data_IF_546362537653
#
_entry.id   IF_546362537653
#
_cell.length_a   1.000
_cell.length_b   1.000
_cell.length_c   1.000
_cell.angle_alpha   90.00
_cell.angle_beta   90.00
_cell.angle_gamma   90.00
#
_symmetry.space_group_name_H-M   'P 1'
#
loop_
_entity.id
_entity.type
_entity.pdbx_description
1 polymer ?
#
# COMPACT_ATOMS: atom_id res chain seq x y z
N UNK A 1 5.26 -6.57 27.98
CA UNK A 1 4.97 -7.54 28.48
C UNK A 1 5.22 -8.59 27.38
N UNK A 2 5.92 -9.71 27.56
CA UNK A 2 6.34 -10.95 26.96
C UNK A 2 5.59 -11.60 26.75
N UNK A 3 4.85 -11.79 26.23
CA UNK A 3 3.45 -12.76 25.96
C UNK A 3 4.71 -14.46 24.95
N UNK A 4 4.95 -15.36 26.17
CA UNK A 4 5.50 -16.29 25.99
C UNK A 4 4.74 -16.81 24.83
N UNK A 5 5.18 -17.33 23.67
CA UNK A 5 4.41 -18.30 22.53
C UNK A 5 5.23 -19.32 22.93
N UNK A 6 4.16 -20.15 23.77
CA UNK A 6 3.86 -21.42 24.60
C UNK A 6 3.30 -21.83 23.37
N UNK A 7 3.86 -23.29 22.46
CA UNK A 7 3.40 -24.39 22.02
C UNK A 7 2.89 -24.25 20.48
N UNK A 8 3.49 -23.33 19.57
CA UNK A 8 3.30 -23.37 18.13
C UNK A 8 2.03 -22.86 17.69
N UNK A 9 1.35 -22.41 18.40
CA UNK A 9 -0.24 -21.75 18.20
C UNK A 9 -0.64 -19.92 18.26
N UNK A 10 -1.50 -19.43 17.27
CA UNK A 10 -0.85 -17.99 17.76
C UNK A 10 -2.28 -17.40 18.69
N UNK A 11 -1.97 -16.53 18.82
CA UNK A 11 -3.02 -15.81 19.94
C UNK A 11 -4.56 -16.75 19.84
N UNK A 12 -5.22 -16.85 18.71
CA UNK A 12 -6.30 -16.98 18.67
C UNK A 12 -6.00 -18.64 18.49
N UNK A 13 -5.34 -18.87 18.75
CA UNK A 13 -5.47 -20.69 19.26
C UNK A 13 -5.41 -21.41 17.69
N UNK A 14 -5.05 -21.08 16.69
CA UNK A 14 -4.54 -21.36 15.58
C UNK A 14 -3.06 -22.25 15.50
N UNK A 15 -2.33 -23.62 14.51
CA UNK A 15 -1.50 -23.64 14.84
C UNK A 15 -0.73 -22.61 13.80
N UNK A 16 0.39 -22.50 14.20
CA UNK A 16 1.44 -21.46 13.62
C UNK A 16 2.16 -22.07 11.83
N UNK A 17 1.81 -21.54 11.12
CA UNK A 17 2.58 -21.81 10.20
C UNK A 17 4.18 -22.22 10.58
N UNK A 18 5.19 -22.60 9.03
CA UNK A 18 6.63 -22.94 9.55
C UNK A 18 7.37 -21.51 10.09
N UNK A 19 6.79 -20.89 8.78
CA UNK A 19 7.10 -19.14 8.55
C UNK A 19 7.51 -18.43 9.96
N UNK A 20 6.00 -18.73 10.38
CA UNK A 20 5.49 -17.74 11.58
C UNK A 20 6.36 -18.14 12.97
N UNK A 21 6.23 -20.03 12.71
CA UNK A 21 7.53 -20.02 13.96
C UNK A 21 9.02 -20.08 13.98
N UNK A 22 9.36 -19.68 12.84
CA UNK A 22 10.59 -19.23 12.60
C UNK A 22 10.83 -17.94 12.96
N UNK A 23 9.88 -17.30 12.17
CA UNK A 23 9.65 -15.52 12.69
C UNK A 23 10.18 -15.56 13.85
N UNK A 24 8.92 -16.24 14.58
CA UNK A 24 8.77 -15.93 16.27
C UNK A 24 10.03 -15.89 17.10
N UNK A 25 10.96 -16.87 16.44
CA UNK A 25 12.15 -17.02 17.50
C UNK A 25 13.21 -15.90 17.37
N UNK A 26 13.28 -14.59 16.49
CA UNK A 26 13.50 -13.63 16.46
C UNK A 26 12.90 -12.54 17.15
N UNK A 27 13.74 -11.94 18.14
CA UNK A 27 12.86 -11.05 18.85
C UNK A 27 12.22 -9.78 18.20
N UNK A 28 11.71 -9.07 18.82
CA UNK A 28 11.13 -7.80 18.13
C UNK A 28 12.29 -6.65 18.85
N UNK A 29 12.90 -5.47 17.83
CA UNK A 29 14.07 -4.58 18.43
C UNK A 29 13.18 -3.64 18.85
N UNK A 30 14.17 -2.73 19.61
CA UNK A 30 13.10 -1.37 19.94
C UNK A 30 13.62 -0.42 19.04
N UNK A 31 12.39 0.19 17.93
CA UNK A 31 12.48 1.54 17.04
C UNK A 31 13.15 1.95 17.53
N UNK A 32 14.55 2.71 16.70
CA UNK A 32 15.04 4.12 16.55
C UNK A 32 14.67 5.23 16.86
N UNK A 33 15.41 6.44 17.14
CA UNK A 33 14.69 7.30 18.12
C UNK A 33 13.87 8.10 16.32
N UNK A 34 14.61 8.16 15.09
CA UNK A 34 14.44 8.73 13.44
C UNK A 34 12.79 8.09 13.66
N UNK A 35 12.64 6.99 14.21
CA UNK A 35 11.22 6.30 13.94
C UNK A 35 10.20 6.68 14.99
N UNK A 36 10.20 8.06 15.07
CA UNK A 36 8.73 8.73 16.28
C UNK A 36 8.16 9.35 15.30
N UNK A 37 7.31 9.66 15.35
CA UNK A 37 5.58 10.55 14.85
C UNK A 37 5.51 11.82 16.30
N UNK A 38 5.47 12.78 15.19
CA UNK A 38 5.53 13.98 16.15
C UNK A 38 3.69 14.03 15.76
N UNK A 39 3.09 14.28 16.89
CA UNK A 39 1.51 14.29 16.81
C UNK A 39 1.49 15.80 16.41
N UNK A 40 0.19 16.06 15.76
CA UNK A 40 -0.08 16.98 15.46
C UNK A 40 -1.41 17.16 14.76
N UNK A 41 -2.23 17.59 15.51
CA UNK A 41 -3.87 17.73 15.93
C UNK A 41 -3.87 18.83 15.07
N UNK A 42 -4.68 18.71 13.25
CA UNK A 42 -5.08 19.98 13.56
C UNK A 42 -6.52 20.09 13.06
N UNK A 43 -7.36 21.29 12.72
CA UNK A 43 -8.81 21.29 12.53
C UNK A 43 -9.49 20.25 11.50
N UNK A 44 -8.71 19.75 10.56
CA UNK A 44 -9.10 18.94 9.54
C UNK A 44 -8.98 17.50 10.01
N UNK A 45 -7.81 17.77 10.67
CA UNK A 45 -7.96 15.71 11.37
C UNK A 45 -9.26 15.71 12.40
N UNK A 46 -9.30 16.76 13.19
CA UNK A 46 -10.08 16.39 14.76
C UNK A 46 -11.37 16.73 13.59
N UNK A 47 -12.38 17.53 12.65
CA UNK A 47 -13.04 17.08 12.34
C UNK A 47 -13.18 15.65 11.59
N UNK A 48 -12.47 15.18 10.50
CA UNK A 48 -11.96 13.84 10.37
C UNK A 48 -12.85 12.82 11.33
N UNK A 49 -11.93 13.06 12.18
CA UNK A 49 -11.80 12.03 13.58
C UNK A 49 -13.36 12.23 14.21
N UNK A 50 -13.63 12.94 14.44
CA UNK A 50 -15.14 12.91 14.87
C UNK A 50 -16.21 12.38 14.19
N UNK A 51 -16.10 13.11 13.00
CA UNK A 51 -17.38 12.16 11.64
C UNK A 51 -17.14 10.89 11.99
N UNK A 52 -15.40 10.44 11.76
CA UNK A 52 -15.58 9.03 11.35
C UNK A 52 -15.89 8.27 12.68
N UNK A 53 -15.78 8.32 14.12
CA UNK A 53 -16.25 8.18 15.12
C UNK A 53 -18.04 7.97 15.24
N UNK A 54 -18.62 8.85 14.65
CA UNK A 54 -19.91 9.59 15.41
C UNK A 54 -20.45 8.81 13.95
N UNK A 55 -19.71 8.52 12.69
CA UNK A 55 -20.73 7.45 11.42
C UNK A 55 -20.15 6.56 11.01
N UNK A 56 -19.49 5.74 12.22
CA UNK A 56 -19.22 4.24 12.19
C UNK A 56 -18.48 3.76 11.31
N UNK A 57 -17.39 4.76 10.90
CA UNK A 57 -16.84 4.97 9.27
C UNK A 57 -15.60 4.13 9.75
N UNK A 58 -14.85 3.09 8.79
CA UNK A 58 -13.81 2.37 8.83
C UNK A 58 -12.75 2.61 7.79
N UNK A 59 -11.46 2.81 8.01
CA UNK A 59 -10.55 3.51 7.31
C UNK A 59 -9.18 2.69 7.88
N UNK A 60 -8.35 2.10 6.99
CA UNK A 60 -6.57 1.65 7.12
C UNK A 60 -5.67 2.09 8.10
N UNK A 61 -6.32 3.74 8.02
CA UNK A 61 -5.30 4.52 8.25
C UNK A 61 -5.59 5.07 10.27
N UNK A 62 -6.92 4.39 10.66
CA UNK A 62 -7.29 4.22 11.78
C UNK A 62 -6.61 2.58 12.91
N UNK A 63 -6.71 1.59 11.39
CA UNK A 63 -7.29 0.34 11.64
C UNK A 63 -5.50 -0.15 11.69
N UNK A 64 -4.59 -0.05 11.18
CA UNK A 64 -3.53 -0.08 11.03
C UNK A 64 -2.71 0.84 12.22
N UNK A 65 -3.30 1.72 12.85
CA UNK A 65 -2.63 2.38 13.63
C UNK A 65 -1.17 3.29 12.58
N UNK A 66 -2.06 3.93 11.79
CA UNK A 66 -0.46 4.47 10.76
C UNK A 66 -0.21 6.00 11.38
N UNK A 67 1.26 5.88 11.35
CA UNK A 67 1.49 7.26 11.98
C UNK A 67 1.47 8.70 11.53
N UNK A 68 1.07 8.40 10.51
CA UNK A 68 0.96 9.58 9.18
C UNK A 68 -0.62 9.97 9.28
N UNK A 69 -1.56 9.34 10.18
CA UNK A 69 -2.81 9.66 9.89
C UNK A 69 -3.33 11.07 10.21
N UNK A 70 -2.60 11.68 10.92
CA UNK A 70 -2.27 13.33 11.26
C UNK A 70 -2.36 14.49 10.29
N UNK A 71 -1.31 14.13 9.11
CA UNK A 71 -1.00 14.37 8.53
C UNK A 71 -1.86 14.32 7.08
N UNK A 72 -2.10 13.00 6.34
CA UNK A 72 -2.69 12.91 5.83
C UNK A 72 -4.60 13.57 5.46
N UNK A 73 -5.13 13.47 6.98
CA UNK A 73 -6.31 13.90 7.78
C UNK A 73 -6.37 15.40 7.07
N UNK A 74 -5.39 15.94 7.69
CA UNK A 74 -4.86 17.16 7.54
C UNK A 74 -5.85 17.42 6.17
N UNK A 75 -4.48 16.79 5.00
CA UNK A 75 -4.41 17.05 4.05
C UNK A 75 -6.09 16.85 3.19
N UNK A 76 -6.80 16.14 3.86
CA UNK A 76 -7.85 15.36 3.69
C UNK A 76 -7.64 14.07 2.44
N UNK A 77 -6.89 13.57 3.08
CA UNK A 77 -6.40 12.19 2.31
C UNK A 77 -6.80 11.43 3.29
N UNK A 78 -7.50 10.05 2.80
CA UNK A 78 -7.71 8.83 3.63
C UNK A 78 -7.35 7.52 2.89
N UNK A 79 -7.18 6.28 3.30
CA UNK A 79 -6.80 5.09 2.83
C UNK A 79 -7.97 3.92 3.17
N UNK A 80 -9.02 3.74 2.66
CA UNK A 80 -10.04 2.16 2.47
C UNK A 80 -9.13 1.04 2.33
N UNK A 81 -10.00 0.02 2.94
CA UNK A 81 -9.36 -1.59 2.68
C UNK A 81 -10.71 -1.59 1.86
N UNK A 82 -10.98 -2.69 1.02
CA UNK A 82 -12.55 -3.36 0.15
C UNK A 82 -11.52 -4.64 0.37
N UNK A 83 -12.97 -5.14 -0.12
CA UNK A 83 -13.09 -6.87 -0.25
C UNK A 83 -12.92 -7.71 1.26
N UNK A 84 -13.54 -7.24 2.43
CA UNK A 84 -13.21 -7.96 3.55
C UNK A 84 -12.08 -7.74 4.39
N UNK A 85 -12.09 -8.47 5.26
CA UNK A 85 -10.65 -8.84 6.52
C UNK A 85 -10.00 -9.83 6.41
N UNK A 86 -10.01 -10.38 5.18
CA UNK A 86 -9.61 -11.80 5.04
C UNK A 86 -8.89 -11.92 3.36
N UNK A 87 -7.41 -12.15 3.28
CA UNK A 87 -6.81 -12.06 2.04
C UNK A 87 -6.68 -13.35 1.71
N UNK A 88 -6.35 -13.84 0.46
CA UNK A 88 -6.10 -15.39 -0.12
C UNK A 88 -4.95 -14.98 -0.25
N UNK A 89 -3.95 -14.40 -0.03
CA UNK A 89 -2.58 -14.52 -0.46
C UNK A 89 -1.95 -13.74 0.96
N UNK A 90 -0.80 -14.28 1.21
CA UNK A 90 0.19 -14.46 2.70
C UNK A 90 1.82 -13.30 2.18
N UNK A 91 1.40 -12.35 2.03
CA UNK A 91 2.56 -12.00 2.38
C UNK A 91 3.46 -11.59 3.57
N UNK A 92 4.47 -11.90 4.06
CA UNK A 92 5.17 -12.30 5.23
C UNK A 92 5.58 -10.59 5.82
N UNK A 93 5.50 -9.31 5.75
CA UNK A 93 5.14 -8.13 6.38
C UNK A 93 3.83 -7.88 6.24
N UNK A 94 2.79 -8.25 5.98
CA UNK A 94 1.69 -7.68 5.57
C UNK A 94 0.57 -8.20 7.21
N UNK A 95 -0.12 -7.36 7.91
CA UNK A 95 -0.44 -7.65 8.62
C UNK A 95 -2.50 -7.69 8.63
N UNK A 96 -2.42 -8.25 7.50
CA UNK A 96 -3.96 -8.60 6.99
C UNK A 96 -4.12 -9.68 7.49
N UNK A 97 -4.66 -10.69 7.69
CA UNK A 97 -5.21 -12.28 7.87
C UNK A 97 -5.37 -12.25 6.79
N UNK A 98 -4.70 -13.87 6.99
CA UNK A 98 -4.47 -14.81 5.24
C UNK A 98 -5.68 -15.72 5.94
N UNK A 99 -6.93 -16.35 4.67
CA UNK A 99 -7.67 -17.23 5.03
C UNK A 99 -8.73 -16.80 4.01
N UNK A 100 -9.66 -17.99 4.04
CA UNK A 100 -10.72 -17.76 3.06
C UNK A 100 -11.74 -16.43 3.46
N UNK A 101 -11.96 -15.77 2.81
CA UNK A 101 -12.31 -14.45 2.65
C UNK A 101 -14.04 -14.47 3.37
N UNK A 102 -15.05 -13.58 3.49
CA UNK A 102 -16.67 -13.97 3.57
C UNK A 102 -17.08 -13.65 2.16
N UNK A 103 -18.18 -13.97 2.04
CA UNK A 103 -18.59 -13.38 0.89
C UNK A 103 -18.29 -11.84 0.49
N UNK A 104 -18.28 -11.77 -1.32
CA UNK A 104 -18.21 -10.58 -1.57
C UNK A 104 -19.56 -9.29 -1.20
N UNK A 105 -19.36 -8.18 -0.11
CA UNK A 105 -20.38 -7.21 -0.11
C UNK A 105 -20.30 -6.43 -1.52
N UNK A 106 -21.83 -6.74 -2.72
CA UNK A 106 -21.58 -5.38 -3.90
C UNK A 106 -21.85 -4.14 -3.27
N UNK A 107 -22.48 -4.38 -1.94
CA UNK A 107 -22.61 -2.63 -1.57
C UNK A 107 -21.42 -1.71 -1.01
N UNK A 108 -20.40 -2.42 -1.35
CA UNK A 108 -19.14 -1.94 -0.75
C UNK A 108 -18.75 -0.63 -1.21
N UNK A 109 -18.45 -0.22 -2.54
CA UNK A 109 -18.47 0.51 -3.21
C UNK A 109 -19.24 1.56 -3.04
N UNK A 110 -20.39 1.64 -3.35
CA UNK A 110 -21.20 2.54 -2.77
C UNK A 110 -20.83 3.27 -0.95
N UNK A 111 -20.88 2.15 -0.03
CA UNK A 111 -20.33 2.53 1.40
C UNK A 111 -18.84 3.20 1.36
N UNK A 112 -18.01 2.78 0.61
CA UNK A 112 -16.63 3.66 0.80
C UNK A 112 -17.17 4.98 -0.25
N UNK A 113 -17.95 5.09 -1.38
CA UNK A 113 -18.15 6.19 -1.72
C UNK A 113 -18.55 6.99 -0.87
N UNK A 114 -19.81 6.68 -0.27
CA UNK A 114 -20.39 7.46 0.47
C UNK A 114 -18.73 7.99 2.26
N UNK A 115 -18.36 7.13 2.42
CA UNK A 115 -17.40 7.56 3.56
C UNK A 115 -16.35 8.59 3.03
N UNK A 116 -16.09 8.96 1.80
CA UNK A 116 -15.09 9.51 1.00
C UNK A 116 -15.99 11.18 1.15
N UNK A 117 -17.49 11.20 0.44
CA UNK A 117 -18.22 11.95 0.51
C UNK A 117 -18.18 12.43 2.24
N UNK A 118 -18.83 11.92 3.33
CA UNK A 118 -19.13 12.17 4.78
C UNK A 118 -17.47 12.51 5.41
N UNK A 119 -16.57 12.32 4.73
CA UNK A 119 -15.37 12.61 5.30
C UNK A 119 -14.83 14.15 4.16
N UNK A 120 -15.29 14.14 3.24
CA UNK A 120 -15.23 15.30 2.51
C UNK A 120 -13.56 15.63 2.19
N UNK A 121 -13.14 14.41 1.48
CA UNK A 121 -12.06 14.01 0.85
C UNK A 121 -11.45 14.67 0.05
N UNK A 122 -10.26 14.95 -0.44
CA UNK A 122 -9.87 15.61 -1.84
C UNK A 122 -9.20 14.58 -2.64
N UNK A 123 -8.80 13.32 -1.74
CA UNK A 123 -7.65 12.41 -2.25
C UNK A 123 -8.55 11.23 -1.59
N UNK A 124 -8.43 9.83 -2.10
CA UNK A 124 -9.31 8.89 -1.71
C UNK A 124 -7.95 7.36 -2.29
N UNK A 125 -7.06 6.69 -1.73
CA UNK A 125 -6.65 6.33 -1.88
C UNK A 125 -7.28 4.43 -1.50
N UNK A 126 -7.24 3.51 -2.32
CA UNK A 126 -8.13 2.52 -2.36
C UNK A 126 -7.40 1.37 -2.26
N UNK A 127 -7.20 0.16 -1.01
CA UNK A 127 -6.46 -0.85 -1.43
C UNK A 127 -7.22 -1.65 -1.03
N UNK A 128 -6.70 -3.12 -1.43
CA UNK A 128 -7.94 -4.51 -1.47
C UNK A 128 -7.10 -5.32 -0.69
N UNK A 129 -8.11 -6.50 -0.55
CA UNK A 129 -7.48 -7.82 -0.51
C UNK A 129 -7.49 -8.56 -1.64
N UNK A 130 -6.52 -9.49 -1.49
CA UNK A 130 -6.66 -10.61 -2.83
C UNK A 130 -7.99 -11.08 -2.95
N UNK A 131 -8.16 -11.81 -4.00
CA UNK A 131 -9.86 -12.34 -4.28
C UNK A 131 -9.54 -13.59 -5.01
N UNK A 132 -8.62 -14.54 -4.80
CA UNK A 132 -8.34 -15.70 -6.28
C UNK A 132 -9.49 -16.68 -5.91
N UNK A 133 -10.40 -16.36 -4.41
CA UNK A 133 -11.97 -17.35 -4.53
C UNK A 133 -12.67 -16.58 -5.56
N UNK A 134 -12.77 -15.51 -6.29
CA UNK A 134 -13.43 -14.92 -7.28
C UNK A 134 -13.02 -15.17 -8.49
N UNK A 135 -14.01 -15.38 -9.61
CA UNK A 135 -13.81 -15.61 -10.80
C UNK A 135 -12.60 -14.61 -11.84
N UNK A 136 -13.24 -13.33 -11.37
CA UNK A 136 -12.53 -12.13 -11.94
C UNK A 136 -11.19 -11.19 -10.42
N UNK A 137 -11.09 -12.43 -9.86
CA UNK A 137 -10.05 -11.99 -8.93
C UNK A 137 -10.40 -11.01 -8.28
N UNK A 138 -11.42 -9.89 -7.89
CA UNK A 138 -12.22 -9.04 -7.33
C UNK A 138 -12.05 -7.69 -7.88
N UNK A 139 -11.91 -7.71 -9.39
CA UNK A 139 -11.80 -6.64 -10.48
C UNK A 139 -12.97 -6.22 -10.57
N UNK A 140 -14.21 -6.36 -10.52
CA UNK A 140 -15.09 -5.85 -10.27
C UNK A 140 -15.28 -4.74 -9.39
N UNK A 141 -14.78 -5.11 -8.05
CA UNK A 141 -14.72 -4.51 -7.14
C UNK A 141 -13.98 -3.25 -6.88
N UNK A 142 -12.57 -3.67 -7.42
CA UNK A 142 -11.94 -2.24 -7.56
C UNK A 142 -12.42 -1.37 -8.60
N UNK A 143 -12.93 -1.69 -9.76
CA UNK A 143 -13.75 -0.63 -11.16
C UNK A 143 -14.55 -0.09 -10.52
N UNK A 144 -15.69 -0.97 -9.17
CA UNK A 144 -17.25 -0.22 -9.51
C UNK A 144 -16.78 0.61 -8.27
N UNK A 145 -15.57 0.10 -7.34
CA UNK A 145 -15.38 1.36 -6.38
C UNK A 145 -14.80 2.45 -6.84
N UNK A 146 -13.83 2.95 -7.72
CA UNK A 146 -13.70 4.16 -8.36
C UNK A 146 -14.47 4.57 -9.35
N UNK A 147 -15.74 3.85 -9.90
CA UNK A 147 -16.58 4.81 -10.73
C UNK A 147 -17.37 5.33 -9.22
N UNK A 148 -17.78 4.76 -8.47
CA UNK A 148 -18.82 4.87 -7.40
C UNK A 148 -18.48 6.19 -6.57
N UNK A 149 -16.94 6.51 -5.95
CA UNK A 149 -16.08 7.73 -5.80
C UNK A 149 -16.49 8.24 -6.48
N UNK A 150 -15.90 8.83 -7.84
CA UNK A 150 -16.43 9.90 -9.12
C UNK A 150 -17.56 10.06 -8.83
N UNK A 151 -18.62 8.91 -8.75
CA UNK A 151 -19.64 9.79 -9.18
C UNK A 151 -20.30 10.50 -7.81
N UNK A 152 -20.12 9.83 -6.92
CA UNK A 152 -20.60 10.46 -5.98
C UNK A 152 -19.58 11.53 -5.14
N UNK A 153 -18.74 12.08 -5.89
CA UNK A 153 -17.34 12.97 -5.34
C UNK A 153 -17.00 13.58 -6.29
N UNK A 154 -17.50 14.05 -7.19
CA UNK A 154 -17.11 14.69 -8.29
C UNK A 154 -15.54 16.06 -7.93
N UNK A 155 -14.39 15.49 -8.65
CA UNK A 155 -13.25 16.30 -8.33
C UNK A 155 -12.57 15.56 -6.91
N UNK A 156 -12.70 14.37 -6.59
CA UNK A 156 -12.02 13.68 -5.81
C UNK A 156 -10.97 12.78 -6.20
N UNK A 157 -9.91 12.97 -6.03
CA UNK A 157 -8.92 11.94 -7.20
C UNK A 157 -9.00 10.51 -6.52
N UNK A 158 -8.89 9.83 -7.09
CA UNK A 158 -8.31 8.31 -6.40
C UNK A 158 -7.07 7.63 -7.44
N UNK A 159 -6.58 6.85 -6.22
CA UNK A 159 -5.50 6.40 -6.41
C UNK A 159 -5.99 5.27 -6.07
N UNK A 160 -5.77 3.90 -7.51
CA UNK A 160 -6.05 2.35 -6.86
C UNK A 160 -4.72 1.50 -6.59
N UNK A 161 -4.59 1.00 -5.58
CA UNK A 161 -3.67 -0.23 -5.17
C UNK A 161 -3.92 -1.17 -4.92
N UNK A 162 -3.76 -2.40 -6.44
CA UNK A 162 -4.09 -3.60 -6.76
C UNK A 162 -3.30 -4.71 -6.77
N UNK A 163 -3.94 -5.82 -6.18
CA UNK A 163 -2.85 -7.14 -6.89
C UNK A 163 -2.53 -7.27 -8.50
N UNK A 164 -2.00 -8.83 -8.49
CA UNK A 164 -1.38 -8.26 -9.66
C UNK A 164 -2.61 -9.24 -10.55
N UNK A 165 -3.62 -9.47 -9.92
CA UNK A 165 -4.79 -9.85 -10.66
C UNK A 165 -4.24 -11.62 -11.74
N UNK A 166 -3.16 -12.37 -11.27
CA UNK A 166 -2.73 -13.10 -11.97
C UNK A 166 -1.65 -12.89 -13.57
N UNK A 167 -1.97 -11.66 -13.79
CA UNK A 167 -1.57 -10.89 -14.56
C UNK A 167 -2.80 -10.75 -15.99
N UNK A 168 -3.43 -11.28 -15.47
CA UNK A 168 -5.01 -11.75 -16.41
C UNK A 168 -5.21 -9.95 -17.30
N UNK A 169 -5.08 -9.89 -18.34
CA UNK A 169 -4.75 -8.36 -19.06
C UNK A 169 -6.10 -8.05 -19.34
N UNK A 170 -7.01 -8.39 -19.06
CA UNK A 170 -8.81 -8.57 -19.35
C UNK A 170 -9.10 -7.94 -17.93
N UNK A 171 -8.70 -8.18 -16.98
CA UNK A 171 -9.13 -8.27 -15.24
C UNK A 171 -8.69 -6.77 -15.07
N UNK A 172 -7.23 -6.34 -15.55
CA UNK A 172 -6.54 -4.82 -15.40
C UNK A 172 -7.11 -4.18 -15.89
N UNK A 173 -7.78 -4.58 -17.41
CA UNK A 173 -8.58 -3.53 -18.50
C UNK A 173 -9.25 -2.98 -17.29
N UNK A 174 -10.19 -4.09 -16.94
CA UNK A 174 -11.37 -3.07 -15.95
C UNK A 174 -11.06 -2.44 -15.26
N UNK A 175 -9.62 -2.58 -14.45
CA UNK A 175 -9.37 -1.24 -13.90
C UNK A 175 -8.93 0.19 -14.65
N UNK A 176 -8.66 -0.38 -15.41
CA UNK A 176 -7.93 0.74 -16.16
C UNK A 176 -8.98 1.62 -16.63
N UNK A 177 -10.13 1.41 -17.51
CA UNK A 177 -11.59 1.31 -17.93
C UNK A 177 -12.21 2.30 -16.75
N UNK A 178 -12.37 2.41 -15.69
CA UNK A 178 -12.78 2.96 -14.32
C UNK A 178 -12.22 4.32 -14.27
N UNK A 179 -10.75 4.35 -14.81
CA UNK A 179 -9.93 5.47 -14.99
C UNK A 179 -9.27 6.16 -13.86
N UNK A 180 -9.31 5.53 -12.98
CA UNK A 180 -8.15 6.10 -11.53
C UNK A 180 -6.82 7.22 -12.11
N UNK A 181 -7.35 8.34 -11.24
CA UNK A 181 -5.82 9.00 -11.08
C UNK A 181 -4.73 8.58 -11.20
N UNK A 182 -4.17 7.56 -10.33
CA UNK A 182 -3.29 6.70 -10.01
C UNK A 182 -3.35 5.52 -10.12
N UNK A 183 -2.76 4.64 -10.85
CA UNK A 183 -2.98 2.93 -10.65
C UNK A 183 -1.52 2.83 -10.30
N UNK A 184 -1.39 1.81 -8.83
CA UNK A 184 -0.50 1.54 -8.09
C UNK A 184 -0.41 0.14 -8.22
N UNK A 185 0.76 -0.25 -7.78
CA UNK A 185 0.92 -2.01 -7.70
C UNK A 185 1.99 -1.76 -7.44
N UNK A 186 2.20 -2.50 -5.54
CA UNK A 186 3.73 -2.39 -5.47
C UNK A 186 4.35 -3.71 -5.27
N UNK A 187 5.74 -3.48 -5.83
CA UNK A 187 6.83 -4.03 -5.36
C UNK A 187 7.45 -4.75 -4.44
N UNK A 188 7.09 -4.23 -3.57
CA UNK A 188 7.39 -4.62 -2.38
C UNK A 188 9.48 -4.75 -2.12
N UNK A 189 9.31 -5.33 -2.90
CA UNK A 189 11.43 -5.63 -2.33
C UNK A 189 12.17 -6.34 -3.89
N UNK A 190 13.62 -6.94 -3.37
CA UNK A 190 14.12 -6.99 -4.26
C UNK A 190 14.32 -8.36 -4.79
N UNK A 191 14.63 -9.07 -6.01
CA UNK A 191 14.12 -10.17 -6.69
C UNK A 191 14.86 -11.35 -5.80
N UNK A 192 15.66 -11.30 -4.90
CA UNK A 192 16.42 -12.42 -4.58
C UNK A 192 15.91 -12.91 -3.23
N UNK A 193 14.93 -11.81 -2.46
CA UNK A 193 14.10 -12.24 -1.40
C UNK A 193 12.87 -12.19 -1.60
N UNK A 194 12.02 -11.96 -3.05
CA UNK A 194 10.59 -11.44 -3.48
C UNK A 194 10.11 -13.03 -3.11
N UNK A 195 10.59 -14.04 -3.16
CA UNK A 195 9.69 -15.27 -2.91
C UNK A 195 9.39 -15.47 -1.64
N UNK A 196 10.40 -14.94 -0.69
CA UNK A 196 10.43 -15.28 0.89
C UNK A 196 9.56 -14.59 1.30
N UNK A 197 9.31 -13.18 0.95
CA UNK A 197 8.60 -11.82 1.55
C UNK A 197 7.14 -12.55 0.45
N UNK A 198 6.81 -12.39 -0.72
CA UNK A 198 6.09 -12.48 -1.22
C UNK A 198 5.68 -13.81 -2.31
N UNK A 199 5.09 -15.01 -1.28
CA UNK A 199 5.25 -16.24 -2.15
C UNK A 199 4.40 -16.20 -3.10
N UNK A 200 3.05 -15.62 -2.65
CA UNK A 200 2.40 -16.13 -3.85
C UNK A 200 2.05 -14.83 -5.23
N UNK A 201 3.26 -14.39 -4.84
CA UNK A 201 3.49 -13.16 -6.16
C UNK A 201 4.66 -13.35 -6.87
N UNK A 202 5.21 -13.08 -8.33
CA UNK A 202 6.44 -13.27 -9.28
C UNK A 202 6.59 -11.43 -9.54
N UNK A 203 7.99 -11.46 -8.90
CA UNK A 203 8.62 -9.68 -9.53
C UNK A 203 8.09 -10.32 -10.85
N UNK A 204 8.39 -10.79 -11.76
CA UNK A 204 8.50 -10.01 -13.67
C UNK A 204 6.88 -9.72 -14.23
N UNK A 205 6.19 -10.53 -12.85
CA UNK A 205 4.79 -10.48 -13.31
C UNK A 205 4.58 -8.88 -12.60
N UNK A 206 4.30 -8.83 -11.97
CA UNK A 206 4.71 -7.11 -10.56
C UNK A 206 5.00 -6.20 -11.64
N UNK A 207 6.27 -6.47 -12.41
CA UNK A 207 6.77 -5.64 -13.12
C UNK A 207 6.03 -4.94 -14.73
N UNK A 208 5.21 -6.31 -14.69
CA UNK A 208 4.21 -6.61 -15.81
C UNK A 208 2.98 -5.63 -15.56
N UNK A 209 2.67 -6.13 -14.72
CA UNK A 209 1.45 -5.08 -14.35
C UNK A 209 1.54 -3.65 -14.55
N UNK A 210 2.64 -3.37 -14.13
CA UNK A 210 3.23 -1.33 -14.07
C UNK A 210 2.90 -1.15 -15.91
N UNK A 211 4.35 -1.84 -16.59
CA UNK A 211 4.17 -1.90 -17.85
C UNK A 211 2.77 -1.55 -18.17
N UNK A 212 1.40 -2.19 -18.46
CA UNK A 212 0.32 -2.75 -18.85
C UNK A 212 -0.23 -1.47 -18.45
N UNK A 213 -0.35 -1.41 -17.27
CA UNK A 213 -1.22 0.01 -17.08
C UNK A 213 -0.60 1.50 -17.59
N UNK A 214 0.89 1.13 -17.72
CA UNK A 214 1.32 2.66 -18.68
C UNK A 214 0.92 2.93 -20.10
N UNK A 215 1.23 1.46 -20.57
CA UNK A 215 0.60 1.32 -21.61
C UNK A 215 -1.06 1.69 -21.55
N UNK A 216 -1.89 1.43 -21.58
CA UNK A 216 -2.84 2.09 -20.82
C UNK A 216 -3.24 3.53 -21.05
N UNK A 217 -1.73 3.84 -20.29
CA UNK A 217 -1.90 5.45 -19.92
C UNK A 217 -2.18 6.00 -18.93
N UNK A 218 -2.26 4.70 -18.15
CA UNK A 218 -2.14 5.05 -16.34
C UNK A 218 -1.18 6.05 -16.45
N UNK A 219 -1.38 6.84 -14.80
CA UNK A 219 -0.04 7.09 -13.64
C UNK A 219 -0.04 6.38 -13.09
N UNK A 220 1.41 5.68 -13.20
CA UNK A 220 2.07 4.53 -12.79
C UNK A 220 2.76 4.49 -11.12
N UNK A 221 2.09 3.90 -10.21
CA UNK A 221 2.83 4.11 -8.95
C UNK A 221 3.52 2.89 -8.41
N UNK A 222 4.55 2.57 -7.92
CA UNK A 222 4.86 1.90 -7.00
C UNK A 222 5.12 1.37 -5.77
N UNK A 223 6.10 0.94 -4.71
CA UNK A 223 6.19 1.16 -3.26
C UNK A 223 7.79 -0.44 -3.54
N UNK A 224 8.82 0.42 -2.68
CA UNK A 224 9.95 -0.38 -2.20
C UNK A 224 9.79 -0.28 -0.34
N UNK A 225 9.72 -1.38 0.11
CA UNK A 225 10.15 -1.50 1.77
C UNK A 225 11.31 -2.09 2.19
N UNK A 226 12.01 -1.10 2.65
CA UNK A 226 13.39 -1.19 2.86
C UNK A 226 13.22 -1.86 4.67
N UNK A 227 14.63 -3.01 4.83
CA UNK A 227 15.35 -3.28 6.06
C UNK A 227 14.56 -4.81 6.29
N UNK A 228 13.63 -5.42 5.03
CA UNK A 228 13.81 -6.85 5.11
C UNK A 228 14.86 -7.66 4.41
N UNK A 229 16.38 -7.46 4.34
CA UNK A 229 17.29 -8.10 4.12
C UNK A 229 17.82 -8.01 2.74
N UNK A 230 17.55 -6.34 2.12
CA UNK A 230 18.10 -6.04 0.68
C UNK A 230 19.16 -5.45 0.68
N UNK A 231 19.83 -5.64 -0.40
CA UNK A 231 21.27 -4.65 -0.16
C UNK A 231 21.10 -3.52 -1.03
N UNK A 232 22.05 -2.51 -0.99
CA UNK A 232 21.78 -1.60 -2.01
C UNK A 232 22.04 -2.02 -3.21
N UNK A 233 22.83 -2.25 -3.70
CA UNK A 233 23.09 -2.60 -4.77
C UNK A 233 21.26 -3.23 -5.54
N UNK A 234 21.28 -4.11 -4.89
CA UNK A 234 19.69 -4.62 -5.54
C UNK A 234 18.61 -3.39 -5.39
N UNK A 235 18.39 -3.13 -4.56
CA UNK A 235 17.43 -1.62 -4.53
C UNK A 235 18.05 -0.74 -5.78
N UNK A 236 19.23 -0.74 -6.02
CA UNK A 236 19.04 0.43 -7.60
C UNK A 236 18.77 -0.21 -8.29
N UNK A 237 18.86 -1.58 -8.41
CA UNK A 237 18.28 -2.64 -9.62
C UNK A 237 16.91 -2.51 -9.70
N UNK A 238 15.93 -2.92 -8.53
CA UNK A 238 14.69 -2.54 -8.25
C UNK A 238 14.24 -1.02 -8.81
N UNK A 239 14.53 -0.23 -8.45
CA UNK A 239 14.14 1.12 -9.08
C UNK A 239 14.69 1.28 -10.62
N UNK A 240 15.43 0.37 -11.20
CA UNK A 240 15.82 0.87 -12.51
C UNK A 240 14.43 -0.33 -13.45
N UNK A 241 14.83 -1.33 -12.71
CA UNK A 241 13.18 -2.42 -13.52
C UNK A 241 12.01 -1.53 -13.27
N UNK A 242 11.98 -0.92 -12.25
CA UNK A 242 10.39 -0.18 -12.34
C UNK A 242 10.35 1.32 -13.25
N UNK A 243 11.30 1.95 -13.17
CA UNK A 243 11.45 3.01 -14.52
C UNK A 243 11.79 2.20 -16.05
N UNK A 244 12.07 1.05 -15.97
CA UNK A 244 12.11 0.33 -17.54
C UNK A 244 10.86 -0.11 -17.73
N UNK A 245 10.15 -0.54 -16.45
CA UNK A 245 8.64 -0.72 -16.86
C UNK A 245 7.61 0.00 -17.07
N UNK A 246 7.87 1.68 -16.42
CA UNK A 246 7.32 2.64 -17.05
C UNK A 246 6.64 3.09 -15.44
N UNK A 247 7.10 3.03 -14.57
CA UNK A 247 6.68 3.19 -13.07
C UNK A 247 6.58 5.02 -12.78
N UNK A 248 6.13 5.96 -13.25
CA UNK A 248 6.09 7.50 -12.77
C UNK A 248 6.09 7.65 -11.42
N UNK A 249 5.92 7.22 -10.07
CA UNK A 249 5.68 7.21 -9.26
C UNK A 249 6.34 6.44 -7.93
N UNK A 250 7.03 7.16 -7.14
CA UNK A 250 8.11 5.34 -5.90
C UNK A 250 8.03 6.39 -4.62
N UNK A 251 7.64 5.35 -4.37
CA UNK A 251 7.50 5.46 -2.49
C UNK A 251 8.81 4.54 -2.12
N UNK A 252 9.44 5.04 -1.09
CA UNK A 252 10.69 4.23 -0.55
C UNK A 252 10.39 4.47 1.18
N UNK A 253 10.15 2.84 1.69
CA UNK A 253 9.91 3.19 2.96
C UNK A 253 10.44 2.35 3.83
N UNK A 254 10.19 2.56 5.28
CA UNK A 254 10.99 1.95 6.18
C UNK A 254 9.96 0.52 6.97
N UNK A 255 10.35 -0.78 6.73
CA UNK A 255 9.72 -2.02 7.23
C UNK A 255 9.12 -1.69 8.62
N UNK A 256 8.40 -1.75 9.18
CA UNK A 256 7.64 -1.66 10.80
C UNK A 256 7.15 -2.97 11.06
N UNK A 257 7.70 -4.15 11.23
CA UNK A 257 7.05 -5.35 11.79
C UNK A 257 5.65 -5.60 12.33
N UNK A 258 4.93 -5.90 12.53
CA UNK A 258 3.93 -6.04 12.74
C UNK A 258 3.60 -6.53 14.15
N UNK A 259 4.28 -7.92 14.24
CA UNK A 259 4.32 -8.88 15.01
C UNK A 259 5.64 -9.71 15.05
N UNK A 260 5.87 -10.21 16.36
CA UNK A 260 6.78 -11.31 16.21
C UNK A 260 6.24 -12.73 15.00
N UNK A 261 5.46 -12.62 14.27
CA UNK A 261 5.27 -14.10 13.60
C UNK A 261 5.31 -13.32 12.13
N UNK A 262 5.48 -11.76 11.92
CA UNK A 262 5.76 -11.30 10.72
C UNK A 262 7.38 -11.69 9.96
N UNK A 263 8.03 -10.93 9.24
CA UNK A 263 9.36 -11.30 8.53
C UNK A 263 9.97 -10.15 9.43
N UNK A 264 11.22 -10.91 10.32
CA UNK A 264 12.10 -9.89 11.02
C UNK A 264 12.62 -8.78 10.61
N UNK A 265 13.21 -7.86 11.28
CA UNK A 265 13.73 -6.38 10.65
C UNK A 265 14.89 -7.12 10.57
N UNK A 266 15.57 -7.15 9.37
CA UNK A 266 17.27 -7.37 9.56
C UNK A 266 17.45 -6.02 9.45
N UNK A 267 17.35 -4.78 8.91
CA UNK A 267 18.14 -3.66 9.32
C UNK A 267 17.38 -2.57 9.72
N UNK A 268 17.81 -1.66 10.29
CA UNK A 268 16.72 -0.15 10.65
C UNK A 268 17.90 0.90 9.50
N UNK A 269 17.11 1.24 8.55
CA UNK A 269 17.83 2.00 7.54
C UNK A 269 17.42 3.51 7.87
N UNK A 270 18.83 4.56 7.93
CA UNK A 270 18.89 5.71 8.27
C UNK A 270 18.40 6.84 7.33
N UNK A 271 17.86 7.95 7.96
CA UNK A 271 17.61 8.84 7.30
C UNK A 271 18.01 9.20 5.96
N UNK A 272 19.46 9.59 6.00
CA UNK A 272 20.21 9.82 4.74
C UNK A 272 20.51 8.94 3.97
N UNK A 273 20.10 7.67 3.80
CA UNK A 273 19.85 6.54 3.03
C UNK A 273 18.71 6.81 2.25
N UNK A 274 17.53 7.31 3.29
CA UNK A 274 16.27 7.47 2.76
C UNK A 274 16.49 8.92 1.47
N UNK A 275 17.27 9.95 1.92
CA UNK A 275 17.43 11.22 1.18
C UNK A 275 18.27 10.47 -0.38
N UNK A 276 19.39 9.90 -0.08
CA UNK A 276 20.47 9.47 -1.42
C UNK A 276 18.96 8.69 -2.06
N UNK A 277 18.70 7.45 -1.71
CA UNK A 277 18.21 6.45 -2.68
C UNK A 277 16.42 8.04 -3.19
N UNK A 278 16.37 8.80 -2.72
CA UNK A 278 15.13 9.24 -2.90
C UNK A 278 15.66 10.47 -4.24
N UNK A 279 17.17 10.78 -4.37
CA UNK A 279 17.39 11.76 -5.14
C UNK A 279 17.80 10.35 -6.48
N UNK A 280 18.23 9.61 -5.80
CA UNK A 280 18.41 8.83 -6.99
C UNK A 280 17.71 8.23 -7.81
N UNK A 281 16.31 8.09 -7.21
CA UNK A 281 14.93 7.71 -7.97
C UNK A 281 14.23 9.31 -9.18
N UNK A 282 15.05 10.18 -8.35
CA UNK A 282 14.55 11.11 -9.17
C UNK A 282 15.21 11.45 -10.71
N UNK A 283 16.81 11.05 -10.00
CA UNK A 283 17.85 10.98 -11.55
C UNK A 283 17.68 9.56 -12.30
N UNK A 284 16.86 8.67 -11.99
CA UNK A 284 16.72 7.60 -12.60
C UNK A 284 15.50 7.86 -13.54
N UNK A 285 14.46 8.89 -13.18
CA UNK A 285 13.27 9.41 -13.90
C UNK A 285 11.86 9.03 -13.35
N UNK A 286 12.32 8.69 -11.92
CA UNK A 286 10.77 8.94 -11.69
C UNK A 286 10.18 10.47 -11.28
N UNK A 287 9.14 9.96 -12.14
CA UNK A 287 8.41 11.94 -11.71
C UNK A 287 7.69 12.30 -10.87
N UNK A 288 7.78 11.37 -9.36
CA UNK A 288 7.06 11.67 -8.05
C UNK A 288 8.12 11.01 -7.34
N UNK A 289 8.79 11.28 -6.27
CA UNK A 289 9.00 10.70 -5.15
C UNK A 289 9.01 10.82 -4.08
N UNK A 290 8.53 9.78 -3.29
CA UNK A 290 8.87 10.19 -1.38
C UNK A 290 9.64 8.81 -0.87
N UNK A 291 10.46 9.36 -0.27
CA UNK A 291 11.30 8.30 0.21
C UNK A 291 11.65 8.70 1.94
N UNK A 292 11.71 8.00 2.70
CA UNK A 292 11.43 8.69 4.30
C UNK A 292 11.00 7.05 4.70
N UNK A 293 11.58 7.34 6.40
CA UNK A 293 11.41 6.26 7.26
C UNK A 293 10.05 5.82 7.87
N UNK A 294 9.42 6.85 7.80
CA UNK A 294 7.81 7.14 8.17
C UNK A 294 6.81 7.14 6.90
N UNK A 295 7.34 7.09 5.66
CA UNK A 295 6.57 6.91 4.47
C UNK A 295 5.83 5.87 4.54
N UNK A 296 4.70 6.16 3.83
CA UNK A 296 3.69 4.49 3.60
C UNK A 296 3.56 4.88 2.28
N UNK A 297 3.04 3.65 1.38
CA UNK A 297 2.76 3.78 0.17
C UNK A 297 1.30 4.51 -0.06
N UNK A 298 0.54 4.57 0.03
CA UNK A 298 -0.22 5.96 0.40
C UNK A 298 -0.01 7.48 1.08
N UNK A 299 1.12 7.30 1.77
CA UNK A 299 1.32 8.47 2.11
C UNK A 299 1.09 9.68 1.50
N UNK A 300 0.22 11.05 1.73
CA UNK A 300 -0.12 11.96 1.35
C UNK A 300 -0.22 11.74 -0.23
N UNK A 301 -0.99 10.89 -0.79
CA UNK A 301 -1.07 10.24 -2.54
C UNK A 301 -1.07 11.14 -3.30
N UNK A 302 -2.14 12.53 -2.81
CA UNK A 302 -2.66 13.53 -3.50
C UNK A 302 -1.35 14.24 -3.39
N UNK A 303 -0.60 14.26 -2.76
CA UNK A 303 0.69 15.28 -3.18
C UNK A 303 1.63 15.14 -4.42
N UNK A 304 1.49 13.51 -3.93
CA UNK A 304 2.73 12.67 -5.13
C UNK A 304 2.19 12.94 -6.05
N UNK A 305 0.83 12.75 -6.54
CA UNK A 305 -0.34 13.09 -7.87
C UNK A 305 -0.14 14.08 -8.57
N UNK A 306 0.22 15.18 -7.71
CA UNK A 306 0.57 16.49 -8.48
C UNK A 306 1.49 16.65 -8.85
N UNK A 307 2.64 16.30 -8.03
CA UNK A 307 4.31 16.39 -8.80
C UNK A 307 3.78 15.45 -10.24
N UNK A 308 3.66 14.74 -10.43
CA UNK A 308 3.27 13.80 -11.78
C UNK A 308 2.43 15.29 -12.68
N UNK A 309 1.37 15.47 -12.56
CA UNK A 309 0.89 16.57 -13.54
C UNK A 309 1.48 17.49 -13.78
N UNK A 310 2.30 18.38 -12.52
CA UNK A 310 2.88 19.13 -13.28
C UNK A 310 4.17 19.09 -14.06
N UNK A 311 5.05 18.13 -13.45
CA UNK A 311 5.94 17.45 -14.82
C UNK A 311 5.30 16.79 -15.89
N UNK A 312 4.13 16.29 -16.23
CA UNK A 312 3.33 16.11 -17.69
C UNK A 312 3.36 17.57 -18.03
N UNK A 313 2.75 19.04 -17.15
CA UNK A 313 2.40 19.62 -17.98
C UNK A 313 3.85 20.93 -18.20
N UNK A 314 4.65 20.47 -17.97
CA UNK A 314 6.16 21.39 -17.73
C UNK A 314 7.17 20.33 -19.01
N UNK A 315 6.65 19.63 -19.32
CA UNK A 315 7.18 19.58 -20.85
C UNK A 315 6.15 19.24 -21.81
N UNK A 316 5.19 20.08 -21.65
CA UNK A 316 4.02 20.61 -22.64
C UNK A 316 5.09 22.08 -23.11
#
# INVERSE_FOLDING_TARGET
>A
MTTEIVTGLNPEGKKLLRIEARNAEVPIEKKPDWIKTKLRTGPEYTRIREMVKKEGLHTVCQEAGCPNIFECWEDREATFLIGGSACTRRCDFCLIDTGKPDPLDRTEPDKVALSVKTMGLKYATVTGVTRDDLEDEGAWLYSETIKSIHKHNPGCGVEILTPDFSGKKELLQQVFDAKPEVFAHNLETVPRIFKSIRPAFNYEKSLGVITLAKEAGMITKSNLILGMGEEKDEIVTALKDLVAAGCDLITITQYLRPSALHHPIARWVKPEEFIELGDLAKELGFVGVMSGPLVRSSYRAGRLYKQALEAKNGNN
#
